data_IF_184801102854
#
_entry.id   IF_184801102854
#
_cell.length_a   1.000
_cell.length_b   1.000
_cell.length_c   1.000
_cell.angle_alpha   90.00
_cell.angle_beta   90.00
_cell.angle_gamma   90.00
#
_symmetry.space_group_name_H-M   'P 1'
#
loop_
_entity.id
_entity.type
_entity.pdbx_description
1 polymer ?
#
# COMPACT_ATOMS: atom_id res chain seq x y z
N UNK A 1 -9.90 -28.50 20.27
CA UNK A 1 -9.65 -27.39 21.52
C UNK A 1 -10.44 -25.80 20.57
N UNK A 2 -10.83 -25.24 21.38
CA UNK A 2 -11.90 -23.87 20.54
C UNK A 2 -10.81 -22.88 19.57
N UNK A 3 -8.91 -23.14 20.27
CA UNK A 3 -8.44 -21.89 19.61
C UNK A 3 -8.42 -23.01 18.51
N UNK A 4 -7.93 -23.90 17.76
CA UNK A 4 -7.97 -24.43 16.84
C UNK A 4 -9.30 -24.35 15.64
N UNK A 5 -10.56 -23.73 16.57
CA UNK A 5 -11.29 -23.44 15.43
C UNK A 5 -11.63 -21.93 15.15
N UNK A 6 -11.18 -21.12 15.96
CA UNK A 6 -10.69 -19.69 15.93
C UNK A 6 -9.34 -19.83 14.86
N UNK A 7 -8.79 -20.47 14.64
CA UNK A 7 -7.29 -20.10 13.72
C UNK A 7 -8.09 -20.67 11.96
N UNK A 8 -9.12 -21.40 11.58
CA UNK A 8 -9.33 -21.41 10.53
C UNK A 8 -9.74 -21.23 9.20
N UNK A 9 -10.47 -19.68 10.00
CA UNK A 9 -11.20 -18.55 8.93
C UNK A 9 -10.25 -17.42 8.75
N UNK A 10 -8.51 -17.68 9.31
CA UNK A 10 -8.09 -16.05 9.04
C UNK A 10 -7.33 -16.27 7.23
N UNK A 11 -7.54 -15.32 6.79
CA UNK A 11 -6.35 -14.84 5.85
C UNK A 11 -4.79 -14.83 6.05
N UNK A 12 -3.94 -16.04 6.85
CA UNK A 12 -3.03 -15.31 6.60
C UNK A 12 -2.58 -16.07 5.06
N UNK A 13 -1.00 -15.24 5.10
CA UNK A 13 -0.28 -15.27 3.95
C UNK A 13 1.33 -15.09 4.19
N UNK A 14 2.10 -14.55 3.32
CA UNK A 14 2.97 -14.57 3.18
C UNK A 14 3.20 -12.96 3.38
N UNK A 15 2.46 -12.07 3.13
CA UNK A 15 2.62 -10.48 3.58
C UNK A 15 1.66 -10.49 5.13
N UNK A 16 0.32 -10.92 5.23
CA UNK A 16 -0.59 -10.80 6.55
C UNK A 16 0.03 -11.91 7.13
N UNK A 17 1.54 -11.87 7.69
CA UNK A 17 1.85 -13.08 8.53
C UNK A 17 1.80 -12.84 9.92
N UNK A 18 1.09 -11.91 10.47
CA UNK A 18 0.77 -11.72 11.71
C UNK A 18 -0.41 -12.13 12.32
N UNK A 19 -0.81 -12.75 13.33
CA UNK A 19 -2.01 -13.21 13.54
C UNK A 19 -2.76 -11.77 14.37
N UNK A 20 -4.23 -11.37 13.96
CA UNK A 20 -4.75 -10.14 14.39
C UNK A 20 -6.13 -11.08 14.48
N UNK A 21 -6.52 -10.57 16.10
CA UNK A 21 -8.29 -10.88 16.42
C UNK A 21 -8.92 -10.01 15.18
N UNK A 22 -10.35 -10.44 15.17
CA UNK A 22 -11.14 -9.99 14.20
C UNK A 22 -12.86 -10.96 14.42
N UNK A 23 -13.39 -9.64 14.57
CA UNK A 23 -15.38 -10.57 14.51
C UNK A 23 -15.50 -11.47 13.81
N UNK A 24 -15.87 -12.78 13.84
CA UNK A 24 -15.99 -13.69 13.50
C UNK A 24 -17.81 -13.69 12.89
N UNK A 25 -18.44 -13.25 13.41
CA UNK A 25 -19.82 -13.04 12.59
C UNK A 25 -19.80 -11.89 11.55
N UNK A 26 -19.17 -10.73 12.03
CA UNK A 26 -18.87 -9.22 11.08
C UNK A 26 -18.23 -9.96 9.35
N UNK A 27 -17.01 -10.47 9.71
CA UNK A 27 -16.77 -11.58 8.93
C UNK A 27 -16.95 -12.59 8.00
N UNK A 28 -18.36 -13.04 8.24
CA UNK A 28 -19.19 -14.18 8.29
C UNK A 28 -20.45 -13.00 6.56
N UNK A 29 -20.73 -12.07 7.64
CA UNK A 29 -21.65 -11.02 6.93
C UNK A 29 -21.10 -10.53 5.80
N UNK A 30 -19.85 -9.73 5.85
CA UNK A 30 -19.12 -9.50 4.74
C UNK A 30 -19.23 -10.60 3.77
N UNK A 31 -18.55 -11.79 3.84
CA UNK A 31 -18.67 -12.49 3.22
C UNK A 31 -19.54 -13.19 2.06
N UNK A 32 -20.45 -13.25 2.90
CA UNK A 32 -22.39 -13.37 2.48
C UNK A 32 -22.32 -12.23 1.56
N UNK A 33 -22.12 -10.97 1.88
CA UNK A 33 -22.28 -9.99 0.67
C UNK A 33 -21.62 -9.58 -0.25
N UNK A 34 -20.47 -10.86 -0.48
CA UNK A 34 -19.34 -10.88 -1.41
C UNK A 34 -18.39 -9.74 -1.27
N UNK A 35 -18.09 -9.09 -0.27
CA UNK A 35 -16.81 -8.56 0.22
C UNK A 35 -15.57 -9.57 -0.34
N UNK A 36 -14.55 -9.38 -1.06
CA UNK A 36 -13.34 -9.84 -0.94
C UNK A 36 -12.75 -10.19 0.69
N UNK A 37 -12.32 -11.80 0.64
CA UNK A 37 -11.71 -12.33 1.65
C UNK A 37 -10.98 -11.07 2.91
N UNK A 38 -9.59 -10.89 1.82
CA UNK A 38 -9.10 -10.21 2.49
C UNK A 38 -9.21 -8.72 3.16
N UNK A 39 -10.47 -7.92 2.33
CA UNK A 39 -11.15 -6.60 2.79
C UNK A 39 -11.99 -6.85 3.83
N UNK A 40 -13.04 -8.30 3.83
CA UNK A 40 -14.16 -8.65 4.93
C UNK A 40 -13.16 -8.91 6.29
N UNK A 41 -11.92 -9.83 6.02
CA UNK A 41 -11.09 -9.70 7.54
C UNK A 41 -10.44 -8.49 8.19
N UNK A 42 -10.23 -7.47 7.16
CA UNK A 42 -9.92 -5.55 7.52
C UNK A 42 -11.09 -5.32 8.36
N UNK A 43 -12.04 -5.17 7.98
CA UNK A 43 -13.10 -4.60 8.29
C UNK A 43 -13.83 -5.40 9.37
N UNK A 44 -13.85 -6.82 9.89
CA UNK A 44 -14.00 -7.48 10.88
C UNK A 44 -12.76 -7.11 11.65
N UNK A 45 -11.61 -6.63 11.57
CA UNK A 45 -10.59 -6.48 12.94
C UNK A 45 -11.11 -5.04 12.84
N UNK A 46 -11.53 -4.18 12.51
CA UNK A 46 -12.36 -2.63 12.98
C UNK A 46 -13.25 -3.02 14.18
N UNK A 47 -14.13 -3.63 13.49
CA UNK A 47 -15.40 -4.41 14.99
C UNK A 47 -15.36 -5.13 15.99
N UNK A 48 -13.96 -5.52 16.16
CA UNK A 48 -13.37 -6.07 17.68
C UNK A 48 -13.48 -5.12 18.71
N UNK A 49 -14.07 -3.65 18.04
CA UNK A 49 -13.97 -2.78 19.06
C UNK A 49 -15.06 -2.20 19.39
N UNK A 50 -15.58 -1.78 20.60
CA UNK A 50 -17.05 -0.87 20.98
C UNK A 50 -16.76 0.52 20.48
N UNK A 51 -18.00 0.99 20.14
CA UNK A 51 -18.23 2.44 19.86
C UNK A 51 -17.93 3.60 21.33
N UNK A 52 -17.03 4.19 20.37
CA UNK A 52 -15.97 4.89 21.65
C UNK A 52 -17.31 6.39 22.36
N UNK A 53 -18.15 6.94 21.19
CA UNK A 53 -18.73 7.75 21.73
C UNK A 53 -20.12 7.58 20.11
N UNK A 54 -21.38 7.65 20.90
CA UNK A 54 -22.60 7.31 20.39
C UNK A 54 -24.17 8.53 21.04
N UNK A 55 -24.19 9.13 20.57
CA UNK A 55 -25.14 10.37 20.41
C UNK A 55 -26.73 9.88 20.98
N UNK A 56 -27.08 10.30 22.29
CA UNK A 56 -28.89 10.16 21.98
C UNK A 56 -29.19 10.29 20.84
N UNK A 57 -30.59 9.34 20.55
CA UNK A 57 -30.93 9.30 19.17
C UNK A 57 -30.71 8.67 17.59
N UNK A 58 -29.13 8.21 18.06
CA UNK A 58 -27.99 7.85 16.71
C UNK A 58 -28.32 6.22 16.67
N UNK A 59 -29.07 5.88 17.81
CA UNK A 59 -29.54 4.67 17.41
C UNK A 59 -31.02 4.11 17.15
N UNK A 60 -31.84 4.99 17.13
CA UNK A 60 -33.32 4.73 16.80
C UNK A 60 -33.73 5.51 15.10
N UNK A 61 -32.60 6.96 15.12
CA UNK A 61 -32.56 7.89 13.84
C UNK A 61 -32.08 7.92 12.62
N UNK A 62 -31.08 7.27 12.84
CA UNK A 62 -30.03 6.99 11.67
C UNK A 62 -30.86 5.77 11.20
N UNK A 63 -30.84 6.24 9.24
CA UNK A 63 -31.15 5.36 8.46
C UNK A 63 -29.80 4.78 7.49
N UNK A 64 -29.29 3.30 7.81
CA UNK A 64 -28.09 2.85 6.99
C UNK A 64 -28.03 2.65 5.70
N UNK A 65 -29.58 3.47 5.15
CA UNK A 65 -29.58 3.52 4.20
C UNK A 65 -28.78 4.41 3.08
N UNK A 66 -29.09 5.21 3.71
CA UNK A 66 -28.65 6.71 3.48
C UNK A 66 -27.09 7.40 4.67
N UNK A 67 -27.23 6.66 5.38
CA UNK A 67 -26.04 7.34 6.38
C UNK A 67 -25.24 6.03 6.62
N UNK A 68 -24.07 6.63 6.88
CA UNK A 68 -22.52 5.69 7.04
C UNK A 68 -22.23 6.10 9.08
N UNK A 69 -23.25 6.38 9.89
CA UNK A 69 -22.55 7.44 10.90
C UNK A 69 -22.47 6.20 11.89
N UNK A 70 -23.31 4.74 12.38
CA UNK A 70 -22.85 3.56 12.81
C UNK A 70 -21.62 3.07 12.21
N UNK A 71 -20.75 2.91 11.17
CA UNK A 71 -20.09 2.39 10.56
C UNK A 71 -18.45 3.54 10.83
N UNK A 72 -19.10 5.00 10.45
CA UNK A 72 -17.84 5.72 10.98
C UNK A 72 -17.97 5.77 12.59
N UNK A 73 -18.82 5.45 13.42
CA UNK A 73 -18.45 5.37 14.84
C UNK A 73 -17.30 4.40 15.14
N UNK A 74 -17.22 3.62 14.40
CA UNK A 74 -16.39 2.48 14.24
C UNK A 74 -15.16 3.14 13.85
N UNK A 75 -14.75 3.00 12.53
CA UNK A 75 -13.84 3.10 11.53
C UNK A 75 -13.20 4.46 12.00
N UNK A 76 -13.80 5.49 12.45
CA UNK A 76 -13.40 7.00 12.43
C UNK A 76 -12.18 6.96 13.96
N UNK A 77 -12.36 6.21 14.48
CA UNK A 77 -12.16 5.71 16.39
C UNK A 77 -10.83 4.18 16.30
N UNK A 78 -10.82 3.84 15.02
CA UNK A 78 -9.78 2.79 14.92
C UNK A 78 -8.53 3.76 14.28
N UNK A 79 -7.32 4.72 14.87
CA UNK A 79 -6.34 5.09 14.76
C UNK A 79 -4.98 4.89 14.01
N UNK A 80 -5.34 3.97 12.72
CA UNK A 80 -4.26 3.25 12.39
C UNK A 80 -2.95 4.59 11.48
N UNK A 81 -1.76 4.13 11.06
CA UNK A 81 -0.80 4.66 10.03
C UNK A 81 -1.57 5.00 8.88
N UNK A 82 -2.09 4.37 8.22
CA UNK A 82 -2.48 4.29 7.02
C UNK A 82 -4.29 4.09 6.88
N UNK A 83 -5.29 4.97 6.71
CA UNK A 83 -6.94 5.00 6.71
C UNK A 83 -7.69 4.61 5.54
N UNK A 84 -8.58 3.54 5.17
CA UNK A 84 -8.84 2.95 3.93
C UNK A 84 -10.46 4.17 4.31
N UNK A 85 -10.44 4.31 3.07
CA UNK A 85 -11.93 5.32 3.49
C UNK A 85 -13.14 5.30 2.54
N UNK A 86 -14.13 4.30 2.46
CA UNK A 86 -15.30 4.16 1.32
C UNK A 86 -15.33 5.54 1.39
N UNK A 87 -16.34 5.78 0.02
CA UNK A 87 -17.38 6.47 -0.46
C UNK A 87 -18.44 6.78 0.21
N UNK A 88 -19.41 7.95 0.65
CA UNK A 88 -20.38 8.07 1.63
C UNK A 88 -21.51 7.58 0.94
N UNK A 89 -22.79 7.30 0.74
CA UNK A 89 -24.04 7.22 -0.20
C UNK A 89 -24.05 8.20 -0.93
N UNK A 90 -24.49 8.34 -1.95
CA UNK A 90 -24.87 9.06 -2.80
C UNK A 90 -26.92 9.45 -2.44
N UNK A 91 -26.79 10.78 -2.19
CA UNK A 91 -28.29 11.38 -2.06
C UNK A 91 -28.95 11.28 -3.73
N UNK A 92 -28.12 12.20 -4.70
CA UNK A 92 -28.77 12.04 -5.55
C UNK A 92 -27.51 11.60 -6.63
N UNK A 93 -27.41 10.97 -7.70
CA UNK A 93 -27.00 10.45 -8.95
C UNK A 93 -25.80 11.26 -9.73
N UNK A 94 -26.49 12.87 -9.99
CA UNK A 94 -25.76 14.01 -10.43
C UNK A 94 -24.67 14.48 -9.39
N UNK A 95 -24.77 14.28 -7.80
CA UNK A 95 -24.33 15.17 -6.77
C UNK A 95 -23.01 14.64 -7.04
N UNK A 96 -21.89 16.10 -6.75
CA UNK A 96 -20.38 15.56 -6.55
C UNK A 96 -20.46 14.42 -5.47
N UNK A 97 -19.56 13.29 -6.27
CA UNK A 97 -19.21 12.50 -5.32
C UNK A 97 -17.94 11.90 -5.34
N UNK A 98 -17.45 11.88 -3.90
CA UNK A 98 -16.03 11.50 -3.32
C UNK A 98 -15.72 10.27 -3.45
N UNK A 99 -14.64 9.73 -3.73
CA UNK A 99 -14.88 8.38 -4.10
C UNK A 99 -14.03 7.14 -2.99
N UNK A 100 -13.00 6.33 -3.12
CA UNK A 100 -12.37 5.53 -2.49
C UNK A 100 -11.10 5.88 -2.35
N UNK A 101 -10.83 6.32 -0.88
CA UNK A 101 -9.69 7.25 -0.71
C UNK A 101 -9.09 6.46 0.54
N UNK A 102 -7.61 7.21 0.37
CA UNK A 102 -6.59 6.57 1.38
C UNK A 102 -6.26 7.93 2.33
N UNK A 103 -6.38 7.45 3.45
CA UNK A 103 -5.55 8.55 4.26
C UNK A 103 -3.96 8.39 4.99
N UNK A 104 -2.82 8.90 4.55
CA UNK A 104 -1.82 8.92 5.25
C UNK A 104 -1.35 9.46 6.14
N UNK A 105 -1.38 9.16 7.70
CA UNK A 105 -1.36 9.28 8.95
C UNK A 105 -0.42 9.48 9.70
N UNK A 106 1.38 8.95 9.47
CA UNK A 106 2.40 8.86 9.94
C UNK A 106 3.27 10.02 9.62
N UNK A 107 3.20 11.39 8.96
CA UNK A 107 3.90 12.52 9.40
C UNK A 107 3.56 12.96 10.55
N UNK A 108 4.83 13.78 11.65
CA UNK A 108 5.25 14.34 12.61
C UNK A 108 4.41 15.97 11.70
N UNK A 109 4.05 16.91 12.61
CA UNK A 109 4.03 18.53 11.93
C UNK A 109 5.28 18.86 12.41
N UNK A 110 5.85 19.99 11.39
CA UNK A 110 6.89 19.95 11.13
C UNK A 110 6.87 22.12 11.24
N UNK A 111 7.94 22.83 11.72
CA UNK A 111 7.56 23.89 12.17
C UNK A 111 7.32 25.07 11.30
N UNK A 112 7.96 25.06 9.87
CA UNK A 112 7.45 25.79 8.64
C UNK A 112 6.45 25.63 7.68
N UNK A 113 6.20 25.90 7.27
CA UNK A 113 4.72 26.22 6.15
C UNK A 113 5.80 25.53 5.13
N UNK A 114 6.63 25.66 5.01
CA UNK A 114 7.73 25.27 3.70
C UNK A 114 8.25 23.54 3.92
N UNK A 115 8.68 22.92 4.98
CA UNK A 115 8.73 21.45 5.48
C UNK A 115 7.48 20.96 5.89
N UNK A 116 6.56 21.74 5.91
CA UNK A 116 5.30 20.50 5.78
C UNK A 116 4.89 20.29 4.55
N UNK A 117 4.82 22.12 3.47
CA UNK A 117 4.42 21.80 2.16
C UNK A 117 5.48 20.42 1.29
N UNK A 118 6.71 20.80 1.63
CA UNK A 118 7.40 19.54 1.00
C UNK A 118 7.51 18.66 1.48
N UNK A 119 7.21 17.80 2.29
CA UNK A 119 6.37 16.56 3.03
C UNK A 119 5.19 16.09 2.37
N UNK A 120 4.33 16.84 2.28
CA UNK A 120 3.14 16.79 1.65
C UNK A 120 2.94 16.51 -0.03
N UNK A 121 3.94 17.45 -0.25
CA UNK A 121 3.93 17.34 -2.39
C UNK A 121 4.89 15.89 -2.15
N UNK A 122 5.89 15.66 -1.61
CA UNK A 122 6.54 14.47 -1.55
C UNK A 122 5.47 13.08 -1.40
N UNK A 123 4.50 13.42 -0.45
CA UNK A 123 3.50 12.27 -0.39
C UNK A 123 2.54 12.01 -1.74
N UNK A 124 2.41 13.13 -2.17
CA UNK A 124 1.37 13.28 -3.47
C UNK A 124 2.07 12.57 -4.70
N UNK A 125 3.27 13.16 -4.67
CA UNK A 125 4.29 12.49 -5.90
C UNK A 125 4.49 11.09 -5.82
N UNK A 126 4.58 10.34 -4.48
CA UNK A 126 5.07 9.52 -4.42
C UNK A 126 3.49 8.11 -4.91
N UNK A 127 2.36 8.98 -4.64
CA UNK A 127 1.68 8.11 -4.50
C UNK A 127 1.05 8.01 -6.80
N UNK A 128 1.44 9.10 -7.16
CA UNK A 128 1.78 9.29 -8.38
C UNK A 128 2.83 8.19 -8.97
N UNK A 129 4.05 7.96 -8.66
CA UNK A 129 5.05 7.29 -8.87
C UNK A 129 4.30 6.11 -8.73
N UNK A 130 4.04 5.83 -7.98
CA UNK A 130 3.11 3.97 -6.73
C UNK A 130 2.33 3.77 -8.25
N UNK A 131 1.57 4.76 -9.19
CA UNK A 131 0.20 4.36 -9.68
C UNK A 131 0.65 4.38 -11.64
N UNK A 132 1.29 5.35 -11.59
CA UNK A 132 2.01 5.39 -12.66
C UNK A 132 2.66 3.91 -12.97
N UNK A 133 3.89 3.85 -12.45
CA UNK A 133 5.01 2.51 -12.58
C UNK A 133 4.70 1.24 -11.58
N UNK A 134 3.13 1.06 -11.25
CA UNK A 134 2.31 -0.22 -10.79
C UNK A 134 3.57 -0.51 -9.86
N UNK A 135 4.13 0.17 -8.94
CA UNK A 135 5.22 -0.10 -8.04
C UNK A 135 4.58 -1.51 -7.03
N UNK A 136 5.48 -2.38 -6.83
CA UNK A 136 5.21 -3.58 -6.29
C UNK A 136 6.08 -3.12 -4.89
N UNK A 137 4.88 -2.59 -3.71
CA UNK A 137 5.92 -2.55 -2.25
C UNK A 137 5.63 -3.44 -1.39
N UNK A 138 5.31 -4.81 -1.58
CA UNK A 138 4.17 -5.76 -0.32
C UNK A 138 5.92 -6.17 0.14
N UNK A 139 6.29 -6.35 1.44
CA UNK A 139 6.61 -7.14 2.41
C UNK A 139 5.35 -7.24 3.89
N UNK A 140 5.98 -8.20 4.90
CA UNK A 140 5.19 -8.54 5.60
C UNK A 140 5.02 -7.57 6.54
N UNK A 141 4.13 -7.90 7.24
CA UNK A 141 3.51 -6.82 8.26
C UNK A 141 4.01 -7.13 9.09
N UNK A 142 4.33 -8.60 9.62
CA UNK A 142 5.75 -7.98 10.74
C UNK A 142 6.70 -7.56 10.39
N UNK A 143 7.24 -7.40 9.55
CA UNK A 143 8.48 -6.60 9.29
C UNK A 143 8.16 -4.67 8.84
N UNK A 144 6.84 -4.31 8.80
CA UNK A 144 6.31 -3.10 8.79
C UNK A 144 5.90 -3.06 10.26
N UNK A 145 6.09 -4.09 10.97
CA UNK A 145 5.50 -3.40 12.87
C UNK A 145 7.25 -3.37 13.57
N UNK A 146 8.01 -4.06 12.94
CA UNK A 146 9.58 -4.04 13.25
C UNK A 146 9.75 -2.62 12.82
N UNK A 147 9.53 -2.14 11.37
CA UNK A 147 9.66 -0.99 11.03
C UNK A 147 8.95 0.47 11.98
N UNK A 148 8.15 -0.13 12.88
CA UNK A 148 7.46 1.29 13.23
C UNK A 148 8.03 1.09 14.60
N UNK A 149 8.66 0.15 15.03
CA UNK A 149 9.05 -0.07 16.47
C UNK A 149 10.89 0.63 16.14
N UNK A 150 11.17 0.48 15.35
CA UNK A 150 12.89 1.01 15.08
C UNK A 150 12.55 2.73 14.68
N UNK A 151 11.32 2.92 14.62
CA UNK A 151 11.53 4.49 14.17
C UNK A 151 11.30 5.31 15.16
N UNK A 152 10.69 4.98 16.64
CA UNK A 152 10.82 5.65 17.80
C UNK A 152 12.26 5.83 18.48
N UNK A 153 13.30 5.27 17.68
CA UNK A 153 14.54 5.63 18.38
C UNK A 153 15.50 6.46 17.80
N UNK A 154 16.00 7.39 18.87
CA UNK A 154 16.46 8.40 18.44
C UNK A 154 17.61 8.26 17.40
N UNK A 155 17.22 9.27 16.80
CA UNK A 155 18.12 9.59 15.30
C UNK A 155 18.19 8.74 14.59
N UNK A 156 16.74 7.82 14.38
CA UNK A 156 16.50 6.41 13.99
C UNK A 156 16.40 7.10 12.15
N UNK A 157 16.15 8.75 12.08
CA UNK A 157 15.74 9.00 10.83
C UNK A 157 17.11 8.78 9.79
N UNK A 158 18.19 9.37 10.50
CA UNK A 158 19.21 9.21 9.50
C UNK A 158 20.00 7.86 9.97
N UNK A 159 20.39 7.20 11.28
CA UNK A 159 21.27 6.22 11.86
C UNK A 159 20.61 4.80 11.50
N UNK A 160 19.00 4.95 11.54
CA UNK A 160 18.10 3.86 11.64
C UNK A 160 18.36 2.67 10.16
N UNK A 161 17.65 1.76 10.51
CA UNK A 161 18.12 0.80 9.41
C UNK A 161 16.25 -0.07 8.99
N UNK A 162 15.51 0.25 8.04
CA UNK A 162 14.26 -0.05 7.84
C UNK A 162 14.90 -1.25 6.60
N UNK A 163 13.19 -2.11 6.92
CA UNK A 163 13.05 -3.06 6.63
C UNK A 163 12.47 -2.86 4.65
N UNK A 164 12.77 -2.82 3.86
CA UNK A 164 12.31 -2.15 2.43
C UNK A 164 12.42 -3.30 1.46
N UNK A 165 11.24 -2.84 0.16
CA UNK A 165 11.47 -3.62 -0.68
C UNK A 165 12.67 -3.62 -1.82
N UNK A 166 13.58 -4.63 -2.12
CA UNK A 166 14.76 -4.49 -3.08
C UNK A 166 14.30 -4.49 -4.55
N UNK A 167 13.44 -4.76 -4.80
CA UNK A 167 12.88 -5.10 -6.06
C UNK A 167 11.60 -4.47 -6.22
N UNK A 168 10.81 -3.09 -6.90
CA UNK A 168 9.76 -2.78 -6.96
C UNK A 168 9.02 -2.40 -7.98
N UNK A 169 9.85 -3.06 -8.85
CA UNK A 169 8.93 -3.64 -10.60
C UNK A 169 7.84 -4.27 -10.58
N UNK A 170 6.28 -4.23 -11.32
CA UNK A 170 5.10 -4.71 -11.32
C UNK A 170 5.55 -6.56 -11.12
N UNK A 171 3.90 -6.81 -10.42
CA UNK A 171 3.80 -8.12 -10.58
C UNK A 171 3.39 -8.12 -12.27
N UNK A 172 3.62 -9.63 -12.40
CA UNK A 172 2.84 -9.76 -14.03
C UNK A 172 2.27 -11.09 -13.88
N UNK A 173 1.02 -10.47 -14.74
CA UNK A 173 -0.25 -11.68 -14.87
C UNK A 173 0.29 -13.09 -14.90
N UNK A 174 -0.58 -13.64 -13.47
CA UNK A 174 -0.21 -14.76 -13.09
C UNK A 174 0.27 -15.00 -11.91
N UNK A 175 1.04 -14.16 -11.53
CA UNK A 175 1.82 -13.72 -9.82
C UNK A 175 0.47 -14.23 -8.83
N UNK A 176 0.64 -15.44 -8.14
CA UNK A 176 0.30 -15.46 -7.23
C UNK A 176 0.58 -14.95 -5.99
N UNK A 177 0.81 -13.36 -5.87
CA UNK A 177 1.52 -12.49 -5.44
C UNK A 177 0.67 -12.66 -4.05
N UNK A 178 -0.54 -12.58 -3.96
CA UNK A 178 -1.31 -12.41 -2.55
C UNK A 178 -2.16 -13.35 -2.35
N UNK A 179 -1.95 -14.69 -2.93
CA UNK A 179 -2.83 -15.88 -2.88
C UNK A 179 -4.48 -15.71 -4.16
N UNK A 180 -4.16 -14.90 -4.68
CA UNK A 180 -5.02 -13.89 -5.83
C UNK A 180 -4.33 -14.27 -6.77
N UNK A 181 -4.57 -14.26 -8.32
CA UNK A 181 -3.87 -14.30 -9.56
C UNK A 181 -3.49 -12.30 -9.25
N UNK A 182 -2.78 -11.67 -9.48
CA UNK A 182 -2.13 -10.19 -9.74
C UNK A 182 -2.78 -10.27 -11.70
N UNK A 183 -4.01 -8.74 -11.35
CA UNK A 183 -4.44 -8.38 -12.68
C UNK A 183 -3.91 -7.12 -12.87
N UNK A 184 -2.91 -6.70 -13.60
CA UNK A 184 -2.50 -5.15 -13.59
C UNK A 184 -3.71 -3.99 -12.85
N UNK A 185 -3.45 -3.09 -12.94
CA UNK A 185 -4.22 -1.95 -12.60
C UNK A 185 -4.60 -1.41 -13.77
N UNK A 186 -3.88 -1.32 -14.88
CA UNK A 186 -4.19 -0.68 -16.20
C UNK A 186 -5.00 -2.02 -17.36
N UNK A 187 -5.02 -3.58 -16.63
CA UNK A 187 -5.74 -4.29 -17.38
C UNK A 187 -7.24 -3.74 -17.54
N UNK A 188 -7.82 -3.11 -16.57
CA UNK A 188 -9.46 -2.57 -16.63
C UNK A 188 -9.60 -1.76 -17.35
N UNK A 189 -8.76 -0.97 -17.91
CA UNK A 189 -8.46 0.25 -18.56
C UNK A 189 -9.09 0.07 -20.27
N UNK A 190 -8.65 -1.26 -20.87
CA UNK A 190 -9.13 -1.75 -21.84
C UNK A 190 -10.42 -2.43 -21.62
N UNK A 191 -11.55 -1.84 -21.24
CA UNK A 191 -12.89 -2.54 -20.94
C UNK A 191 -13.86 -3.67 -22.08
N UNK A 192 -13.32 -4.68 -21.46
CA UNK A 192 -14.41 -5.43 -22.04
C UNK A 192 -15.00 -6.02 -20.41
N UNK A 193 -16.48 -6.02 -20.12
CA UNK A 193 -17.13 -6.79 -19.34
C UNK A 193 -17.33 -8.04 -19.76
N UNK A 194 -17.27 -8.91 -18.83
CA UNK A 194 -17.72 -10.20 -19.10
C UNK A 194 -17.21 -11.21 -18.16
N UNK A 195 -18.09 -11.46 -17.05
CA UNK A 195 -18.45 -12.68 -15.97
C UNK A 195 -17.85 -13.42 -17.28
N UNK A 196 -17.37 -14.61 -16.24
CA UNK A 196 -16.79 -16.09 -15.90
C UNK A 196 -16.88 -16.83 -17.46
N UNK A 197 -15.50 -17.64 -17.24
CA UNK A 197 -15.22 -19.15 -17.90
C UNK A 197 -14.94 -19.12 -19.57
N UNK A 198 -13.51 -19.72 -19.41
CA UNK A 198 -13.26 -20.76 -20.83
C UNK A 198 -13.16 -20.74 -22.27
N UNK A 199 -12.03 -20.39 -22.71
CA UNK A 199 -11.78 -21.10 -23.96
C UNK A 199 -12.07 -19.90 -25.42
N UNK A 200 -11.41 -18.95 -25.88
CA UNK A 200 -11.45 -19.20 -27.06
C UNK A 200 -10.03 -18.50 -27.38
N UNK A 201 -9.37 -19.45 -28.50
CA UNK A 201 -8.33 -19.33 -29.16
C UNK A 201 -8.15 -18.15 -30.15
N UNK A 202 -6.98 -17.74 -30.41
CA UNK A 202 -6.92 -17.09 -31.60
C UNK A 202 -5.59 -16.62 -32.05
N UNK A 203 -4.66 -17.05 -33.09
CA UNK A 203 -3.60 -17.13 -33.63
C UNK A 203 -2.95 -16.54 -34.44
N UNK A 204 -2.16 -17.07 -34.45
CA UNK A 204 -0.55 -16.28 -35.43
C UNK A 204 0.30 -15.24 -34.18
N UNK A 205 0.89 -14.76 -33.28
CA UNK A 205 2.55 -14.74 -33.32
C UNK A 205 3.47 -15.60 -33.25
N UNK A 206 4.36 -16.44 -34.38
CA UNK A 206 5.09 -16.94 -34.16
C UNK A 206 6.17 -16.72 -33.55
N UNK A 207 6.57 -16.88 -32.11
CA UNK A 207 7.99 -17.09 -31.75
C UNK A 207 9.01 -18.27 -31.04
N UNK A 208 9.10 -19.61 -31.56
CA UNK A 208 9.32 -20.46 -30.46
C UNK A 208 10.18 -20.10 -29.42
N UNK A 209 9.83 -20.78 -28.25
CA UNK A 209 10.30 -20.70 -27.05
C UNK A 209 10.06 -21.87 -26.18
N UNK A 210 10.53 -22.67 -25.69
CA UNK A 210 9.72 -23.72 -24.87
C UNK A 210 9.48 -23.28 -23.57
N UNK A 211 8.27 -22.98 -22.97
CA UNK A 211 7.71 -23.03 -22.01
C UNK A 211 7.59 -23.96 -21.26
N UNK A 212 8.43 -24.60 -20.48
CA UNK A 212 8.59 -25.15 -19.49
C UNK A 212 7.46 -25.07 -18.26
N UNK A 213 6.53 -25.54 -18.53
CA UNK A 213 5.42 -25.12 -17.16
C UNK A 213 5.50 -26.14 -16.10
N UNK A 214 6.01 -25.61 -15.51
CA UNK A 214 6.34 -25.75 -13.93
C UNK A 214 5.20 -25.63 -13.30
N UNK A 215 4.98 -26.98 -12.49
CA UNK A 215 4.37 -27.66 -12.15
C UNK A 215 3.35 -27.25 -11.11
N UNK A 216 2.87 -25.52 -11.12
CA UNK A 216 2.88 -24.83 -9.68
C UNK A 216 2.08 -23.38 -10.11
N UNK A 217 1.98 -23.45 -11.85
CA UNK A 217 1.91 -22.06 -11.97
C UNK A 217 2.73 -20.73 -12.19
N UNK A 218 3.67 -21.23 -11.74
CA UNK A 218 5.41 -19.73 -11.88
C UNK A 218 5.49 -20.01 -12.95
N UNK A 219 5.81 -18.45 -13.58
CA UNK A 219 6.60 -18.22 -14.57
C UNK A 219 8.60 -18.60 -14.35
N UNK A 220 9.23 -19.81 -15.08
CA UNK A 220 10.18 -19.78 -15.15
C UNK A 220 11.07 -18.19 -15.35
N UNK A 221 10.47 -17.65 -16.02
CA UNK A 221 11.32 -16.41 -16.00
C UNK A 221 11.70 -15.52 -15.10
N UNK A 222 11.10 -15.61 -14.00
CA UNK A 222 11.51 -15.15 -12.52
C UNK A 222 12.23 -15.69 -11.47
N UNK A 223 12.48 -16.93 -11.73
CA UNK A 223 13.67 -17.61 -11.26
C UNK A 223 15.23 -17.04 -11.37
N UNK A 224 15.17 -16.19 -12.62
CA UNK A 224 16.22 -15.66 -12.68
C UNK A 224 16.75 -14.30 -13.24
N UNK A 225 15.55 -13.83 -12.44
CA UNK A 225 16.06 -12.08 -12.57
C UNK A 225 17.54 -12.10 -12.56
N UNK A 226 18.12 -11.28 -13.21
CA UNK A 226 19.44 -11.48 -13.19
C UNK A 226 20.86 -11.11 -11.87
N UNK A 227 19.82 -10.50 -10.48
CA UNK A 227 20.25 -10.23 -9.10
C UNK A 227 20.11 -10.33 -8.17
N UNK A 228 19.18 -11.84 -8.02
CA UNK A 228 18.69 -12.16 -6.68
C UNK A 228 19.27 -13.90 -6.94
N UNK A 229 20.33 -14.25 -6.67
CA UNK A 229 20.88 -15.61 -6.03
C UNK A 229 19.48 -15.92 -4.87
N UNK A 230 18.82 -16.55 -4.91
CA UNK A 230 17.50 -17.21 -4.44
C UNK A 230 16.27 -16.72 -4.90
N UNK A 231 15.31 -17.31 -5.47
CA UNK A 231 14.25 -16.82 -5.76
C UNK A 231 13.15 -17.37 -4.65
N UNK A 232 13.38 -16.88 -3.18
CA UNK A 232 12.72 -16.90 -2.61
C UNK A 232 12.69 -15.47 -1.99
N UNK A 233 11.15 -14.75 -2.06
CA UNK A 233 10.30 -13.48 -1.36
C UNK A 233 11.25 -13.67 0.06
N UNK A 234 11.75 -14.48 0.36
CA UNK A 234 12.80 -14.10 1.34
C UNK A 234 13.72 -12.95 1.47
N UNK A 235 14.25 -12.88 0.19
CA UNK A 235 15.06 -11.90 -0.51
C UNK A 235 14.26 -11.01 -1.20
N UNK A 236 13.38 -10.64 -1.39
CA UNK A 236 12.36 -9.50 -1.64
C UNK A 236 12.16 -8.24 -0.89
N UNK A 237 12.91 -8.44 0.09
CA UNK A 237 12.99 -6.84 1.33
C UNK A 237 14.52 -7.06 1.49
N UNK A 238 14.96 -6.21 2.16
CA UNK A 238 16.23 -6.21 3.00
C UNK A 238 16.20 -5.08 4.13
N UNK A 239 17.24 -4.56 4.48
CA UNK A 239 17.53 -3.06 5.48
C UNK A 239 18.12 -2.46 4.94
N UNK A 240 17.46 -1.13 4.67
CA UNK A 240 18.31 -0.34 4.25
C UNK A 240 18.06 1.26 4.92
N UNK A 241 19.20 1.92 4.92
CA UNK A 241 19.00 3.48 5.65
C UNK A 241 18.00 4.15 4.95
N UNK A 242 17.45 5.37 5.70
CA UNK A 242 16.83 6.84 4.71
C UNK A 242 17.30 7.01 3.59
N UNK A 243 18.25 7.23 3.47
CA UNK A 243 19.16 7.70 2.69
C UNK A 243 19.18 6.44 1.43
N UNK A 244 19.33 5.70 1.83
CA UNK A 244 19.25 4.01 0.74
C UNK A 244 17.81 4.38 0.32
N UNK A 245 16.80 4.63 0.91
CA UNK A 245 15.69 4.60 0.50
C UNK A 245 15.05 5.64 -0.69
N UNK A 246 15.64 6.77 -0.10
CA UNK A 246 15.35 8.15 -1.08
C UNK A 246 16.33 7.80 -2.04
N UNK A 247 17.37 8.08 -1.88
CA UNK A 247 18.62 8.71 -3.06
C UNK A 247 18.68 7.10 -4.14
N UNK A 248 18.30 5.85 -3.34
CA UNK A 248 18.87 4.55 -3.88
C UNK A 248 19.78 3.73 -3.37
N UNK A 249 20.00 2.76 -3.82
CA UNK A 249 21.43 1.64 -2.99
C UNK A 249 21.93 0.21 -3.88
N UNK A 250 23.29 0.33 -4.53
CA UNK A 250 23.57 -0.09 -5.38
C UNK A 250 23.41 0.75 -7.03
N UNK A 251 23.17 -0.45 -7.26
CA UNK A 251 22.96 -0.67 -8.99
C UNK A 251 21.35 -0.86 -9.15
N UNK A 252 21.08 -1.60 -8.01
CA UNK A 252 19.55 -2.26 -8.26
C UNK A 252 18.59 -1.43 -7.57
N UNK A 253 18.71 -0.85 -6.79
CA UNK A 253 17.71 0.26 -6.26
C UNK A 253 17.79 1.58 -6.72
N UNK A 254 16.96 2.12 -7.16
CA UNK A 254 16.93 3.17 -7.21
C UNK A 254 16.93 4.31 -6.90
N UNK A 255 15.91 4.21 -5.89
CA UNK A 255 15.53 5.19 -4.76
C UNK A 255 13.96 5.62 -4.80
N UNK A 256 13.62 6.67 -4.05
CA UNK A 256 12.18 7.03 -4.39
C UNK A 256 12.20 8.54 -4.94
N UNK A 257 13.21 8.92 -4.74
CA UNK A 257 13.83 10.71 -5.52
C UNK A 257 14.08 10.22 -6.77
N UNK A 258 14.70 9.51 -7.08
CA UNK A 258 15.19 9.29 -8.72
C UNK A 258 13.86 8.57 -9.60
N UNK A 259 13.08 8.01 -9.12
CA UNK A 259 11.43 7.69 -9.16
C UNK A 259 10.62 8.86 -9.41
N UNK A 260 10.40 9.65 -8.50
CA UNK A 260 9.76 11.09 -8.59
C UNK A 260 10.34 11.43 -9.34
N UNK A 261 11.50 11.95 -9.88
CA UNK A 261 12.52 12.81 -10.76
C UNK A 261 11.96 12.27 -12.21
N UNK A 262 12.46 11.23 -12.37
CA UNK A 262 11.76 10.21 -13.94
C UNK A 262 10.05 10.37 -14.22
N UNK A 263 9.23 10.17 -13.10
CA UNK A 263 7.66 10.55 -13.66
C UNK A 263 7.80 12.24 -13.61
N UNK A 264 8.40 13.40 -12.77
CA UNK A 264 8.09 14.40 -13.37
C UNK A 264 9.03 14.83 -14.75
N UNK A 265 9.96 13.97 -15.22
CA UNK A 265 10.13 14.32 -16.71
C UNK A 265 9.29 13.16 -17.60
N UNK A 266 8.72 12.81 -17.48
CA UNK A 266 7.44 11.52 -18.52
C UNK A 266 6.31 12.28 -18.31
N UNK A 267 6.04 13.00 -17.43
CA UNK A 267 4.74 14.41 -17.55
C UNK A 267 5.21 15.36 -18.15
N UNK A 268 6.15 15.86 -18.47
CA UNK A 268 7.40 17.26 -19.03
C UNK A 268 6.54 18.05 -18.03
N UNK A 269 6.58 18.23 -17.26
CA UNK A 269 6.41 19.33 -16.08
C UNK A 269 7.25 20.69 -16.54
N UNK A 270 6.72 21.87 -16.76
CA UNK A 270 7.43 23.08 -17.05
C UNK A 270 8.42 23.36 -15.81
N UNK A 271 9.27 24.24 -16.14
CA UNK A 271 10.87 24.42 -15.92
C UNK A 271 11.01 25.08 -14.69
N UNK A 272 9.67 25.75 -14.16
CA UNK A 272 9.71 26.12 -12.87
C UNK A 272 9.18 25.76 -11.71
N UNK A 273 8.29 24.89 -12.19
CA UNK A 273 7.41 24.07 -11.70
C UNK A 273 8.28 22.73 -11.02
N UNK A 274 9.05 22.39 -12.14
CA UNK A 274 9.92 21.18 -11.65
C UNK A 274 11.60 21.79 -10.44
N UNK A 275 11.72 23.09 -10.85
CA UNK A 275 12.33 23.91 -9.87
C UNK A 275 12.03 23.86 -8.50
N UNK A 276 11.07 23.93 -8.35
CA UNK A 276 10.58 23.85 -7.10
C UNK A 276 10.06 22.78 -6.42
N UNK A 277 9.37 21.60 -7.32
CA UNK A 277 9.57 20.98 -6.93
C UNK A 277 11.21 19.71 -6.60
N UNK A 278 12.02 20.21 -7.08
CA UNK A 278 13.48 19.78 -6.69
C UNK A 278 13.91 20.65 -5.79
N UNK A 279 13.61 21.76 -5.44
CA UNK A 279 13.96 22.30 -4.01
C UNK A 279 13.28 21.53 -3.11
N UNK A 280 12.65 21.13 -3.05
CA UNK A 280 11.71 19.97 -1.66
C UNK A 280 11.93 19.12 -2.01
N UNK A 281 12.69 18.14 -2.98
CA UNK A 281 12.98 16.82 -2.57
C UNK A 281 14.37 17.09 -2.15
N UNK A 282 15.54 17.55 -2.64
CA UNK A 282 16.45 18.28 -2.41
C UNK A 282 16.75 18.36 -0.54
N UNK A 283 15.70 19.01 -0.07
CA UNK A 283 15.08 19.20 1.34
C UNK A 283 14.89 17.73 1.92
N UNK A 284 13.90 16.78 1.49
CA UNK A 284 14.19 15.48 1.95
C UNK A 284 14.89 15.08 1.79
N UNK A 285 16.00 14.61 1.04
CA UNK A 285 17.55 14.13 0.47
C UNK A 285 18.22 14.25 2.00
N UNK A 286 17.92 15.71 2.08
CA UNK A 286 19.19 16.10 3.21
C UNK A 286 18.90 15.45 4.51
N UNK A 287 17.55 15.88 4.72
CA UNK A 287 16.99 15.08 6.05
C UNK A 287 17.34 13.79 6.30
N UNK A 288 17.37 12.96 4.99
CA UNK A 288 17.46 11.23 5.13
C UNK A 288 18.79 10.92 5.23
N UNK A 289 20.02 12.09 4.69
CA UNK A 289 21.38 11.63 5.00
C UNK A 289 22.22 12.35 5.88
N UNK A 290 21.34 13.15 6.94
CA UNK A 290 21.70 13.62 7.73
C UNK A 290 22.17 15.18 7.44
N UNK A 291 22.84 15.38 6.23
CA UNK A 291 23.09 16.93 6.16
C UNK A 291 22.32 18.07 6.94
N UNK A 292 20.57 17.66 6.84
CA UNK A 292 19.76 18.61 7.73
C UNK A 292 19.46 17.92 8.79
N UNK A 293 19.44 18.30 9.81
CA UNK A 293 18.57 17.81 11.12
C UNK A 293 17.34 18.05 11.03
N UNK A 294 16.11 16.73 11.94
CA UNK A 294 15.32 16.77 12.13
C UNK A 294 15.05 17.87 13.11
N UNK A 295 13.82 17.88 13.48
CA UNK A 295 13.07 18.96 14.08
C UNK A 295 13.22 18.46 15.67
N UNK A 296 12.88 17.37 15.93
CA UNK A 296 13.34 16.09 17.44
C UNK A 296 14.72 16.22 17.30
N UNK A 297 15.83 16.30 16.68
CA UNK A 297 17.17 16.30 16.85
C UNK A 297 17.75 18.08 16.97
N UNK A 298 16.79 18.94 16.63
CA UNK A 298 17.14 20.22 17.30
C UNK A 298 16.70 20.93 18.32
N UNK A 299 15.62 20.57 18.36
CA UNK A 299 15.24 20.41 20.01
C UNK A 299 15.37 19.69 21.00
N UNK A 300 16.47 18.74 20.86
CA UNK A 300 17.05 18.47 22.01
C UNK A 300 19.17 18.83 22.39
#
# INVERSE_FOLDING_TARGET
SLKSKQLSNRLLNRYNDIIVPFDEEVFKQCREAGVDPALAQHIAHLFIRDPLVIFEGAVEEVDDEKQTEHFESIQSTNWQTVRWKPPPPRNDPNDPHIGWRTEFRSMEIQLTDYENSAFTVFIILLTRVILAFDLNLYIPISRVDANMQRAHSRNAAHKGKFFFRRHMAPLEIGDVGYGVKYVSMFSRANGKNGSANSSVTNPDDTSSNNDDEGLDGVSMNRLTAPCATGSDEGNSFEEMTMAEIMSGKGDYFPGLIPLISAYLDYIQVDKATKAKLSSYLEFIEKRANGELVTPATWMR
#
